data_IF_977640032304
#
_entry.id   IF_977640032304
#
_cell.length_a   1.000
_cell.length_b   1.000
_cell.length_c   1.000
_cell.angle_alpha   90.00
_cell.angle_beta   90.00
_cell.angle_gamma   90.00
#
_symmetry.space_group_name_H-M   'P 1'
#
loop_
_entity.id
_entity.type
_entity.pdbx_description
1 polymer ?
#
# COMPACT_ATOMS: atom_id res chain seq x y z
N UNK A 1 -14.31 -6.35 12.50
CA UNK A 1 -14.24 -6.07 10.47
C UNK A 1 -12.94 -4.84 10.70
N UNK A 2 -12.28 -5.30 9.70
CA UNK A 2 -10.98 -4.66 9.52
C UNK A 2 -9.69 -5.11 10.15
N UNK A 3 -8.72 -6.30 9.82
CA UNK A 3 -7.64 -6.58 10.13
C UNK A 3 -6.61 -6.63 9.03
N UNK A 4 -6.70 -6.20 7.72
CA UNK A 4 -6.15 -6.90 6.50
C UNK A 4 -5.01 -5.42 6.47
N UNK A 5 -5.16 -4.65 6.74
CA UNK A 5 -4.04 -3.73 6.81
C UNK A 5 -2.85 -3.93 7.57
N UNK A 6 -1.66 -3.87 6.72
CA UNK A 6 -0.55 -4.02 7.37
C UNK A 6 0.44 -2.86 7.41
N UNK A 7 0.07 -1.59 6.66
CA UNK A 7 0.99 -0.47 6.71
C UNK A 7 0.55 0.30 5.79
N UNK A 8 0.96 1.60 5.93
CA UNK A 8 0.64 3.05 4.96
C UNK A 8 1.45 3.68 4.74
N UNK A 9 2.63 2.99 3.22
CA UNK A 9 3.75 3.40 3.29
C UNK A 9 4.11 4.64 2.13
N UNK A 10 4.44 6.11 2.93
CA UNK A 10 5.02 6.86 2.14
C UNK A 10 5.85 6.63 0.91
N UNK A 11 6.10 7.30 -0.78
CA UNK A 11 7.16 7.31 -1.72
C UNK A 11 7.93 7.27 -0.99
N UNK A 12 9.25 6.92 -0.92
CA UNK A 12 10.45 7.72 -0.91
C UNK A 12 11.31 8.92 -1.83
N UNK A 13 10.04 9.20 -3.04
CA UNK A 13 10.34 10.10 -4.05
C UNK A 13 9.41 11.30 -3.93
N UNK A 14 9.04 12.01 -2.92
CA UNK A 14 7.88 12.39 -2.55
C UNK A 14 7.89 13.92 -3.12
N UNK A 15 9.03 14.16 -3.73
CA UNK A 15 9.29 15.14 -4.50
C UNK A 15 8.59 14.85 -6.20
N UNK A 16 8.93 13.83 -6.03
CA UNK A 16 8.37 13.32 -7.65
C UNK A 16 7.12 13.04 -7.66
N UNK A 17 6.50 12.31 -5.90
CA UNK A 17 5.05 11.87 -6.20
C UNK A 17 4.33 12.49 -4.71
N UNK A 18 4.33 13.66 -4.64
CA UNK A 18 3.93 14.48 -3.34
C UNK A 18 2.41 13.61 -2.83
N UNK A 19 2.10 13.28 -3.74
CA UNK A 19 0.44 12.66 -3.08
C UNK A 19 0.05 10.82 -3.42
N UNK A 20 1.13 10.49 -3.80
CA UNK A 20 0.92 9.20 -3.68
C UNK A 20 2.09 8.22 -2.60
N UNK A 21 0.81 7.42 -1.90
CA UNK A 21 1.08 6.73 -0.88
C UNK A 21 0.58 5.12 -1.37
N UNK A 22 1.40 3.99 -0.30
CA UNK A 22 1.15 2.92 -0.74
C UNK A 22 0.59 2.36 0.61
N UNK A 23 -0.95 1.43 0.62
CA UNK A 23 -1.49 0.89 1.43
C UNK A 23 -1.06 -0.88 1.13
N UNK A 24 -0.18 -1.15 2.17
CA UNK A 24 -0.15 -2.72 2.28
C UNK A 24 -0.94 -3.34 2.75
N UNK A 25 -1.49 -4.52 2.25
CA UNK A 25 -2.87 -5.17 2.81
C UNK A 25 -2.30 -6.72 2.65
N UNK A 26 -2.44 -7.67 3.58
CA UNK A 26 -2.81 -9.40 3.74
C UNK A 26 -3.83 -9.40 3.03
N UNK A 27 -3.65 -10.38 2.01
CA UNK A 27 -4.78 -11.25 1.54
C UNK A 27 -4.46 -12.80 1.66
N UNK A 28 -4.79 -13.12 2.21
CA UNK A 28 -4.89 -15.04 2.39
C UNK A 28 -3.38 -15.31 2.56
N UNK A 29 -2.32 -14.86 3.57
CA UNK A 29 -1.47 -14.83 3.97
C UNK A 29 -0.37 -14.53 2.61
N UNK A 30 -0.20 -13.28 2.29
CA UNK A 30 0.11 -12.33 1.32
C UNK A 30 -0.12 -11.23 1.29
N UNK A 31 1.14 -10.74 1.56
CA UNK A 31 1.17 -8.73 1.48
C UNK A 31 1.12 -8.68 -0.37
N UNK A 32 0.47 -7.49 -0.32
CA UNK A 32 -0.06 -7.05 -1.56
C UNK A 32 0.31 -5.34 -1.36
N UNK A 33 0.73 -4.54 -2.48
CA UNK A 33 0.70 -2.99 -1.98
C UNK A 33 -0.38 -2.25 -3.45
N UNK A 34 -0.83 -1.48 -2.53
CA UNK A 34 -2.07 -1.05 -3.74
C UNK A 34 -1.69 0.24 -3.57
N UNK A 35 -0.65 0.93 -4.58
CA UNK A 35 -0.72 2.27 -4.71
C UNK A 35 -2.26 3.24 -4.78
N UNK A 36 -2.00 4.29 -4.17
CA UNK A 36 -3.39 5.45 -4.17
C UNK A 36 -3.06 6.88 -4.08
N UNK A 37 -3.30 7.82 -4.53
CA UNK A 37 -3.87 9.34 -4.84
C UNK A 37 -4.38 9.45 -4.03
N UNK A 38 -4.28 10.50 -3.13
CA UNK A 38 -5.32 11.21 -2.53
C UNK A 38 -5.10 12.74 -3.28
N UNK A 39 -6.66 13.01 -3.23
CA UNK A 39 -7.13 13.82 -4.16
C UNK A 39 -7.69 14.90 -3.30
N UNK A 40 -7.45 16.03 -2.95
CA UNK A 40 -8.91 16.60 -1.57
C UNK A 40 -9.02 15.50 -0.32
N UNK A 41 -10.53 15.39 -0.86
CA UNK A 41 -11.14 14.29 -0.09
C UNK A 41 -11.38 12.66 -0.75
N UNK A 42 -11.09 12.59 -1.50
CA UNK A 42 -10.79 11.38 -2.37
C UNK A 42 -9.50 10.71 -2.58
N UNK A 43 -9.98 9.27 -2.35
CA UNK A 43 -8.48 8.62 -2.52
C UNK A 43 -8.50 7.30 -3.85
N UNK A 44 -7.69 7.56 -5.08
CA UNK A 44 -7.85 6.56 -6.17
C UNK A 44 -6.91 5.56 -5.74
N UNK A 45 -7.65 4.20 -5.35
CA UNK A 45 -6.80 3.11 -5.64
C UNK A 45 -6.18 2.77 -6.92
N UNK A 46 -5.06 2.65 -7.10
CA UNK A 46 -4.41 1.96 -8.65
C UNK A 46 -4.46 0.61 -8.19
N UNK A 47 -4.18 -0.18 -9.30
CA UNK A 47 -3.68 -1.54 -9.69
C UNK A 47 -3.05 -2.14 -8.27
N UNK A 48 -3.32 -3.28 -7.47
CA UNK A 48 -3.30 -3.89 -6.18
C UNK A 48 -2.04 -5.22 -6.85
N UNK A 49 -0.86 -4.86 -6.41
CA UNK A 49 0.39 -5.70 -6.75
C UNK A 49 1.18 -6.87 -5.58
N UNK A 50 1.07 -7.68 -5.77
CA UNK A 50 1.71 -8.55 -4.81
C UNK A 50 3.06 -8.15 -4.76
N UNK A 51 3.43 -8.84 -3.07
CA UNK A 51 4.80 -7.93 -3.14
C UNK A 51 5.54 -8.87 -2.05
N UNK A 52 6.05 -9.96 -2.31
CA UNK A 52 6.76 -10.91 -2.06
C UNK A 52 8.00 -10.47 -0.42
N UNK A 53 8.64 -9.33 -0.87
CA UNK A 53 9.23 -8.63 0.09
C UNK A 53 8.45 -7.90 0.98
N UNK A 54 7.10 -7.46 1.02
CA UNK A 54 6.41 -7.07 1.77
C UNK A 54 5.95 -8.11 2.83
N UNK A 55 5.44 -9.72 2.07
CA UNK A 55 5.32 -10.59 2.67
C UNK A 55 6.35 -10.89 3.70
N UNK A 56 7.29 -11.16 3.15
CA UNK A 56 8.71 -11.59 4.24
C UNK A 56 9.19 -10.19 5.22
N UNK A 57 8.46 -9.39 5.27
CA UNK A 57 8.49 -8.47 6.23
C UNK A 57 7.26 -7.91 6.83
N UNK A 58 6.28 -8.26 6.94
CA UNK A 58 5.06 -8.19 7.78
C UNK A 58 4.16 -9.47 8.18
N UNK A 59 4.89 -10.54 7.46
CA UNK A 59 3.68 -11.60 7.49
C UNK A 59 4.82 -12.93 7.71
N UNK A 60 5.84 -13.41 7.38
CA UNK A 60 6.73 -13.96 7.75
C UNK A 60 7.97 -13.62 8.05
#
# INVERSE_FOLDING_TARGET
ENGDVLDIMVHPNSDKYPHQQVLVVNINDYAYAVPFVEQGQERFLKTIVPNRKLTKHYLR
#
